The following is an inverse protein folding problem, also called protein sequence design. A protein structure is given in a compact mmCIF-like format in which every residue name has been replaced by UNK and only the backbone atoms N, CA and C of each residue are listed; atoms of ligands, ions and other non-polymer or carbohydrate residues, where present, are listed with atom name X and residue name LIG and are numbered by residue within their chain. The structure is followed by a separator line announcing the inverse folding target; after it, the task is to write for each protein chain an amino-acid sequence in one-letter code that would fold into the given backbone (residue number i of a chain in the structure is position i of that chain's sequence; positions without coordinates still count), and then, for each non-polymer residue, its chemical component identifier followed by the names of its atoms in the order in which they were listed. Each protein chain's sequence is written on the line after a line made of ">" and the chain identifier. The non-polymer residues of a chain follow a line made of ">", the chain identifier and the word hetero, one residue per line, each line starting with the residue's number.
data_IF_408183311493
#
_entry.id   IF_408183311493
#
_cell.length_a   1.000
_cell.length_b   1.000
_cell.length_c   1.000
_cell.angle_alpha   90.00
_cell.angle_beta   90.00
_cell.angle_gamma   90.00
#
_symmetry.space_group_name_H-M   'P 1'
#
loop_
_entity.id
_entity.type
_entity.pdbx_description
1 polymer ?
#
# COMPACT_ATOMS: atom_id res chain seq x y z
N UNK A 1 -2.48 -13.84 31.19
CA UNK A 1 -1.27 -13.09 30.77
C UNK A 1 -0.56 -13.94 30.14
N UNK A 2 -0.37 -13.56 29.22
CA UNK A 2 0.72 -14.53 28.45
C UNK A 2 1.81 -13.84 28.39
N UNK A 3 3.33 -14.42 29.24
CA UNK A 3 4.72 -14.10 29.09
C UNK A 3 5.04 -14.11 27.61
N UNK A 4 5.45 -13.21 26.64
CA UNK A 4 6.06 -13.36 25.49
C UNK A 4 7.66 -13.71 26.14
N UNK A 5 8.28 -14.88 25.52
CA UNK A 5 9.94 -15.11 26.00
C UNK A 5 10.45 -14.59 25.19
N UNK A 6 11.78 -14.13 25.21
CA UNK A 6 12.84 -13.48 24.74
C UNK A 6 13.26 -14.38 23.67
N UNK A 7 13.20 -14.16 22.04
CA UNK A 7 13.25 -15.26 21.26
C UNK A 7 14.73 -14.68 20.98
N UNK A 8 16.23 -15.29 20.78
CA UNK A 8 17.50 -15.32 20.51
C UNK A 8 18.14 -14.25 19.90
N UNK A 9 19.17 -13.89 19.92
CA UNK A 9 19.96 -12.48 19.28
C UNK A 9 18.97 -11.46 18.09
N UNK A 10 18.57 -10.94 18.48
CA UNK A 10 17.80 -9.65 17.60
C UNK A 10 16.37 -10.24 17.43
N UNK A 11 15.55 -9.53 19.24
CA UNK A 11 14.07 -9.62 18.67
C UNK A 11 13.84 -8.94 18.03
N UNK A 12 11.95 -9.45 17.87
CA UNK A 12 11.20 -8.42 16.65
C UNK A 12 11.13 -7.26 16.88
N UNK A 13 11.38 -6.85 18.01
CA UNK A 13 11.33 -5.10 18.80
C UNK A 13 12.48 -4.58 18.61
N UNK A 14 13.57 -5.23 18.66
CA UNK A 14 14.78 -4.79 18.31
C UNK A 14 14.89 -3.97 16.70
N UNK A 15 14.44 -5.15 15.78
CA UNK A 15 14.75 -5.08 14.91
C UNK A 15 14.03 -4.02 14.14
N UNK A 16 12.42 -3.90 14.62
CA UNK A 16 11.49 -2.90 14.32
C UNK A 16 12.55 -1.39 14.89
N UNK A 17 12.79 -1.37 15.92
CA UNK A 17 13.29 -0.22 15.92
C UNK A 17 14.62 0.36 15.74
N UNK A 18 14.95 -0.71 15.15
CA UNK A 18 16.48 -0.42 14.27
C UNK A 18 15.94 0.21 12.59
N UNK A 19 14.96 -0.34 12.17
CA UNK A 19 14.26 0.08 11.56
C UNK A 19 13.67 1.52 11.50
N UNK A 20 13.52 2.06 12.30
CA UNK A 20 12.64 3.30 13.07
C UNK A 20 13.69 4.49 13.01
N UNK A 21 15.07 3.77 13.42
CA UNK A 21 16.09 4.67 13.56
C UNK A 21 16.82 5.25 11.98
N UNK A 22 16.58 3.90 11.62
CA UNK A 22 16.94 4.18 9.50
C UNK A 22 16.34 5.17 8.89
N UNK A 23 15.00 4.91 9.57
CA UNK A 23 13.96 5.37 9.04
C UNK A 23 14.12 7.15 8.99
N UNK A 24 14.18 7.45 10.31
CA UNK A 24 14.48 8.85 11.03
C UNK A 24 16.12 9.22 10.34
N UNK A 25 17.06 8.55 10.30
CA UNK A 25 18.30 9.13 9.91
C UNK A 25 17.88 9.66 8.36
N UNK A 26 17.01 8.18 7.03
CA UNK A 26 16.91 8.88 6.30
C UNK A 26 15.68 9.90 5.68
N UNK A 27 14.84 10.34 6.61
CA UNK A 27 14.48 11.73 6.90
C UNK A 27 15.30 12.68 6.61
N UNK A 28 16.01 12.88 7.47
CA UNK A 28 17.04 13.99 7.58
C UNK A 28 17.75 14.08 6.58
N UNK A 29 18.35 13.07 5.84
CA UNK A 29 19.11 13.14 4.76
C UNK A 29 18.45 13.96 3.42
N UNK A 30 17.27 12.57 3.35
CA UNK A 30 16.09 13.39 1.97
C UNK A 30 15.16 14.81 2.42
N UNK A 31 15.27 15.10 3.18
CA UNK A 31 14.24 16.19 3.92
C UNK A 31 12.92 15.90 4.04
N UNK A 32 12.36 14.79 4.29
CA UNK A 32 11.41 14.25 4.35
C UNK A 32 10.57 14.63 5.53
N UNK A 33 9.27 15.28 5.63
CA UNK A 33 8.94 15.84 6.66
C UNK A 33 8.27 15.13 7.48
N UNK A 34 7.77 13.54 6.90
CA UNK A 34 6.96 12.60 8.06
C UNK A 34 6.75 11.31 7.34
N UNK A 35 6.74 9.92 8.46
CA UNK A 35 6.46 8.60 7.92
C UNK A 35 6.14 7.78 8.72
N UNK A 36 5.37 6.68 7.89
CA UNK A 36 4.57 6.29 9.11
C UNK A 36 5.23 4.81 8.40
N UNK A 37 5.52 4.07 9.32
CA UNK A 37 6.19 2.55 8.79
C UNK A 37 5.16 1.28 9.71
N UNK A 38 4.98 0.28 9.13
CA UNK A 38 3.92 -1.12 9.66
C UNK A 38 4.69 -2.01 8.99
N UNK A 39 4.70 -3.25 9.84
CA UNK A 39 5.00 -4.33 9.83
C UNK A 39 4.51 -5.51 10.14
N UNK A 40 3.92 -6.19 9.43
CA UNK A 40 2.96 -7.60 9.87
C UNK A 40 3.63 -8.65 9.69
N UNK A 41 3.95 -9.82 10.79
CA UNK A 41 4.81 -11.02 11.08
C UNK A 41 3.86 -11.55 11.38
N UNK A 42 3.09 -12.53 10.68
CA UNK A 42 1.95 -13.36 11.38
C UNK A 42 0.68 -12.86 12.39
N UNK A 43 0.68 -12.87 13.30
CA UNK A 43 -0.25 -12.23 14.54
C UNK A 43 0.85 -10.98 14.74
N UNK A 44 1.67 -10.44 14.79
CA UNK A 44 2.31 -9.69 14.87
C UNK A 44 2.38 -8.19 14.13
N UNK A 45 1.86 -7.14 14.84
CA UNK A 45 2.05 -6.04 14.34
C UNK A 45 2.67 -4.74 14.88
N UNK A 46 4.02 -4.17 14.37
CA UNK A 46 4.00 -3.19 14.51
C UNK A 46 4.31 -1.87 13.82
N UNK A 47 3.62 -0.73 14.41
CA UNK A 47 3.34 0.06 13.71
C UNK A 47 4.17 1.88 14.59
N UNK A 48 4.49 2.40 13.53
CA UNK A 48 5.56 3.73 14.21
C UNK A 48 4.99 5.10 12.74
N UNK A 49 4.75 5.96 13.56
CA UNK A 49 5.00 7.12 13.34
C UNK A 49 6.19 8.82 13.43
N UNK A 50 6.85 8.74 12.59
CA UNK A 50 7.40 9.99 12.75
C UNK A 50 7.56 10.95 12.04
N UNK A 51 7.97 12.15 12.87
CA UNK A 51 8.18 13.35 12.22
C UNK A 51 6.65 13.97 12.38
N UNK A 52 6.02 14.89 10.95
CA UNK A 52 5.04 15.87 11.42
C UNK A 52 4.10 15.44 9.51
N UNK A 53 2.89 15.58 9.80
CA UNK A 53 2.06 15.91 8.43
C UNK A 53 1.65 16.83 7.28
N UNK A 54 2.60 17.85 7.79
CA UNK A 54 2.63 18.88 7.07
C UNK A 54 3.62 19.97 7.40
N UNK A 55 4.61 20.45 6.72
CA UNK A 55 6.07 21.58 7.14
C UNK A 55 5.23 23.43 7.74
N UNK A 56 3.60 23.26 7.01
CA UNK A 56 3.50 24.43 7.11
C UNK A 56 2.03 24.33 8.43
N UNK A 57 1.72 23.54 8.45
CA UNK A 57 0.63 23.08 10.16
C UNK A 57 0.87 21.50 10.30
N UNK A 58 1.80 21.91 11.20
CA UNK A 58 2.30 20.22 11.68
C UNK A 58 1.81 19.60 13.11
N UNK A 59 0.79 18.41 12.44
CA UNK A 59 0.94 17.72 13.25
C UNK A 59 1.59 16.38 13.68
N UNK A 60 1.80 15.74 14.89
CA UNK A 60 2.60 14.27 14.91
C UNK A 60 2.09 13.28 13.75
N UNK A 61 2.87 12.88 13.04
CA UNK A 61 2.70 11.36 11.93
C UNK A 61 2.04 10.13 13.40
N UNK A 62 0.95 9.78 13.08
CA UNK A 62 1.02 8.27 14.06
C UNK A 62 0.13 7.31 12.71
N UNK A 63 -0.34 6.35 14.07
CA UNK A 63 -0.53 4.52 12.99
C UNK A 63 -2.27 5.16 12.17
N UNK A 64 -2.83 6.29 12.75
CA UNK A 64 -4.08 6.98 11.88
C UNK A 64 -3.53 7.94 10.85
N UNK A 65 -3.18 8.49 10.56
CA UNK A 65 -2.53 9.18 10.09
C UNK A 65 -2.96 9.21 8.25
N UNK A 66 -3.76 9.27 7.99
CA UNK A 66 -3.91 9.40 6.31
C UNK A 66 -2.99 10.44 5.38
N UNK A 67 -2.32 9.39 4.09
CA UNK A 67 -1.23 9.90 3.45
C UNK A 67 -2.09 9.51 2.11
N UNK A 68 -1.59 10.33 0.83
CA UNK A 68 -2.07 10.14 -0.91
C UNK A 68 -1.01 8.74 -0.87
N UNK A 69 -1.48 7.59 -1.16
CA UNK A 69 -0.61 6.45 -1.38
C UNK A 69 -0.61 5.97 -2.66
N UNK A 70 -0.62 7.35 -4.07
CA UNK A 70 -0.40 7.22 -5.04
C UNK A 70 -0.73 6.23 -6.19
N UNK A 71 0.41 5.08 -6.79
CA UNK A 71 -0.04 4.19 -7.58
C UNK A 71 0.18 2.65 -6.82
N UNK A 72 0.07 3.29 -5.53
CA UNK A 72 0.02 1.77 -4.23
C UNK A 72 -1.50 1.88 -4.26
N UNK A 73 -2.45 2.57 -4.97
CA UNK A 73 -4.17 2.10 -4.81
C UNK A 73 -4.27 0.95 -6.40
N UNK A 74 -3.07 0.61 -7.06
CA UNK A 74 -3.64 -0.26 -8.13
C UNK A 74 -3.50 -1.66 -7.82
N UNK A 75 -2.88 -1.65 -6.64
CA UNK A 75 -2.65 -3.19 -5.89
C UNK A 75 -4.24 -3.20 -5.10
N UNK A 76 -4.52 -2.30 -4.59
CA UNK A 76 -6.18 -2.39 -4.21
C UNK A 76 -6.91 -2.69 -5.49
N UNK A 77 -6.94 -1.58 -6.18
CA UNK A 77 -7.87 -2.12 -7.64
C UNK A 77 -7.70 -3.01 -8.32
N UNK A 78 -6.59 -3.81 -8.29
CA UNK A 78 -6.50 -5.15 -9.02
C UNK A 78 -6.88 -6.59 -7.75
N UNK A 79 -6.76 -6.23 -6.68
CA UNK A 79 -7.48 -6.85 -6.06
C UNK A 79 -8.76 -6.91 -6.19
N UNK A 80 -9.23 -6.13 -5.71
CA UNK A 80 -10.96 -5.65 -6.24
C UNK A 80 -11.25 -6.66 -7.46
N UNK A 81 -10.84 -5.98 -8.55
CA UNK A 81 -11.03 -6.72 -9.75
C UNK A 81 -11.02 -8.19 -9.81
N UNK A 82 -9.73 -9.01 -9.17
CA UNK A 82 -9.62 -10.39 -8.70
C UNK A 82 -10.57 -10.73 -8.28
N UNK A 83 -11.10 -10.15 -7.36
CA UNK A 83 -12.44 -10.87 -6.67
C UNK A 83 -13.62 -10.22 -7.25
N UNK A 84 -13.88 -9.87 -8.33
CA UNK A 84 -14.77 -9.82 -8.92
C UNK A 84 -14.71 -10.88 -9.99
N UNK A 85 -13.42 -11.26 -10.58
CA UNK A 85 -13.41 -12.52 -11.55
C UNK A 85 -13.82 -14.03 -10.54
N UNK A 86 -13.42 -13.68 -9.39
CA UNK A 86 -13.63 -15.25 -8.57
C UNK A 86 -15.24 -15.47 -8.31
N UNK A 87 -16.44 -13.94 -8.20
CA UNK A 87 -17.24 -14.23 -8.61
C UNK A 87 -18.32 -14.49 -9.86
N UNK A 88 -17.54 -14.65 -10.70
CA UNK A 88 -18.08 -14.38 -12.27
C UNK A 88 -18.44 -13.50 -12.94
N UNK A 89 -18.47 -12.05 -12.05
CA UNK A 89 -18.73 -11.03 -12.56
C UNK A 89 -17.81 -10.20 -13.16
N UNK A 90 -16.45 -10.31 -13.43
CA UNK A 90 -15.41 -9.80 -14.72
C UNK A 90 -15.02 -11.36 -15.26
N UNK A 91 -14.77 -11.20 -16.69
CA UNK A 91 -13.89 -11.87 -17.37
C UNK A 91 -12.64 -11.07 -17.33
N UNK A 92 -11.02 -11.48 -17.43
CA UNK A 92 -9.83 -10.97 -17.55
C UNK A 92 -10.04 -10.84 -19.32
N UNK A 93 -10.29 -12.14 -19.84
CA UNK A 93 -10.02 -12.73 -21.14
C UNK A 93 -11.22 -11.74 -22.04
N UNK A 94 -12.28 -10.96 -21.63
CA UNK A 94 -13.46 -10.73 -22.72
C UNK A 94 -12.88 -9.32 -22.90
N UNK A 95 -13.22 -8.98 -23.89
CA UNK A 95 -12.90 -7.42 -24.46
C UNK A 95 -13.79 -6.52 -23.51
N UNK A 96 -12.92 -5.42 -23.17
CA UNK A 96 -13.36 -4.59 -21.95
C UNK A 96 -14.47 -3.54 -22.49
N UNK A 97 -15.11 -3.48 -23.30
CA UNK A 97 -16.22 -3.04 -23.93
C UNK A 97 -17.53 -3.99 -23.24
N UNK A 98 -17.28 -5.13 -23.27
CA UNK A 98 -18.25 -6.37 -22.55
C UNK A 98 -19.00 -5.40 -20.96
N UNK A 99 -17.87 -4.63 -20.81
CA UNK A 99 -18.06 -4.09 -19.17
C UNK A 99 -18.34 -2.20 -19.43
N UNK A 100 -17.14 -1.57 -20.28
CA UNK A 100 -17.57 -0.50 -20.73
C UNK A 100 -17.55 -0.08 -21.95
N UNK A 101 -19.24 -0.30 -22.43
CA UNK A 101 -19.79 -0.35 -23.70
C UNK A 101 -18.96 1.20 -24.37
N UNK A 102 -19.16 2.31 -23.62
CA UNK A 102 -18.60 3.63 -24.26
C UNK A 102 -17.20 3.96 -24.20
N UNK A 103 -16.21 2.84 -24.32
CA UNK A 103 -14.64 2.91 -24.36
C UNK A 103 -14.34 3.29 -25.61
N UNK A 104 -13.66 4.36 -25.82
CA UNK A 104 -13.03 4.93 -26.87
C UNK A 104 -11.75 4.97 -26.45
N UNK A 105 -10.72 4.23 -27.65
CA UNK A 105 -9.94 4.53 -27.53
C UNK A 105 -9.13 5.72 -29.09
N UNK A 106 -7.89 5.84 -29.20
CA UNK A 106 -7.37 6.69 -30.33
C UNK A 106 -7.38 5.55 -31.34
N UNK A 107 -7.13 3.93 -31.19
CA UNK A 107 -7.18 2.87 -32.05
C UNK A 107 -8.44 2.01 -31.95
N UNK A 108 -9.56 2.24 -32.89
CA UNK A 108 -10.60 1.92 -32.50
C UNK A 108 -10.55 0.06 -32.78
N UNK A 109 -9.72 -0.46 -33.53
CA UNK A 109 -9.16 -2.23 -33.50
C UNK A 109 -8.88 -2.39 -31.81
N UNK A 110 -8.03 -1.13 -31.31
CA UNK A 110 -7.55 -1.58 -30.01
C UNK A 110 -8.86 -1.56 -29.37
N UNK A 111 -9.41 -0.82 -29.07
CA UNK A 111 -10.77 -0.38 -28.13
C UNK A 111 -11.70 -1.67 -28.11
N UNK A 112 -12.01 -2.38 -29.48
CA UNK A 112 -12.81 -3.61 -29.57
C UNK A 112 -12.20 -4.47 -29.40
N UNK A 113 -10.95 -4.66 -29.08
CA UNK A 113 -9.97 -5.97 -29.28
C UNK A 113 -9.47 -6.16 -27.72
N UNK A 114 -8.92 -5.28 -27.06
CA UNK A 114 -8.34 -4.69 -25.63
C UNK A 114 -9.31 -5.40 -24.32
N UNK A 115 -8.52 -6.45 -23.41
CA UNK A 115 -9.46 -7.38 -22.55
C UNK A 115 -8.56 -6.28 -21.17
N UNK A 116 -9.65 -6.88 -20.11
CA UNK A 116 -9.47 -6.48 -19.13
C UNK A 116 -7.81 -7.16 -18.17
N UNK A 117 -7.27 -7.89 -19.04
CA UNK A 117 -6.11 -8.69 -18.54
C UNK A 117 -5.02 -7.35 -19.08
N UNK A 118 -5.26 -6.44 -19.75
CA UNK A 118 -4.25 -5.41 -20.88
C UNK A 118 -3.99 -4.65 -19.63
#
# INVERSE_FOLDING_TARGET
>A
MHRVQPNGPGSSDERFAELCALAESEMARLGVPGVAIGVIDGEREHLAGMGVTSVENPLPVDADTLFQIGSTTKTVTGTIAMRLVERGALDLDAPARRYLPELRLADESVAAHVTLRH
#
